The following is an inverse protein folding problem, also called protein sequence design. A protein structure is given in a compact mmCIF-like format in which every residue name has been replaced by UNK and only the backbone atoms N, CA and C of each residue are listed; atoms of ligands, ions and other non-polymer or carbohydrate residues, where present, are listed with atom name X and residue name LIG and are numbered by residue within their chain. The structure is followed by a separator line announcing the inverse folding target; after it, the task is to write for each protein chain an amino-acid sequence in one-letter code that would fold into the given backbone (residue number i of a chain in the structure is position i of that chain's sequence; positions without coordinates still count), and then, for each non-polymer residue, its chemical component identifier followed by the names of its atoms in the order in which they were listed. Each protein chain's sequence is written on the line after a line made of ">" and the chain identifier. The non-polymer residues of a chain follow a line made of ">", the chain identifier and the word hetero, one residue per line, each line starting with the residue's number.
data_IF_507526070720
#
_entry.id   IF_507526070720
#
_cell.length_a   1.000
_cell.length_b   1.000
_cell.length_c   1.000
_cell.angle_alpha   90.00
_cell.angle_beta   90.00
_cell.angle_gamma   90.00
#
_symmetry.space_group_name_H-M   'P 1'
#
loop_
_entity.id
_entity.type
_entity.pdbx_description
1 polymer ?
#
# COMPACT_ATOMS: atom_id res chain seq x y z
N UNK A 1 -16.57 -1.15 11.58
CA UNK A 1 -16.10 -0.95 9.92
C UNK A 1 -17.68 -0.90 9.49
N UNK A 2 -18.10 0.17 8.51
CA UNK A 2 -19.72 -0.03 8.07
C UNK A 2 -19.39 -0.23 6.20
N UNK A 3 -19.70 -0.71 5.67
CA UNK A 3 -19.26 -0.82 4.54
C UNK A 3 -20.93 -0.98 3.62
N UNK A 4 -21.58 -0.08 3.31
CA UNK A 4 -22.80 -0.22 2.56
C UNK A 4 -22.63 -0.41 1.36
N UNK A 5 -23.50 -1.66 0.73
CA UNK A 5 -23.79 -1.14 -1.13
C UNK A 5 -25.15 -0.71 -1.03
N UNK A 6 -25.39 0.61 -1.89
CA UNK A 6 -26.76 1.20 -1.74
C UNK A 6 -27.31 0.21 -2.83
N UNK A 7 -28.86 0.32 -2.90
CA UNK A 7 -29.61 -0.62 -4.17
C UNK A 7 -29.33 -0.32 -5.54
N UNK A 8 -28.53 0.93 -6.00
CA UNK A 8 -28.07 1.37 -6.94
C UNK A 8 -26.58 0.98 -7.38
N UNK A 9 -26.22 -0.12 -6.36
CA UNK A 9 -24.93 -0.72 -6.51
C UNK A 9 -23.73 -0.15 -6.58
N UNK A 10 -23.90 1.45 -5.99
CA UNK A 10 -22.34 1.90 -5.56
C UNK A 10 -22.20 1.69 -4.64
N UNK A 11 -20.91 1.45 -4.37
CA UNK A 11 -20.12 0.93 -2.88
C UNK A 11 -19.67 1.92 -2.28
N UNK A 12 -20.73 2.43 -0.72
CA UNK A 12 -20.12 3.51 -0.14
C UNK A 12 -19.16 3.03 1.10
N UNK A 13 -17.68 3.09 0.93
CA UNK A 13 -16.71 2.97 2.13
C UNK A 13 -16.12 3.89 2.92
N UNK A 14 -16.50 3.34 4.23
CA UNK A 14 -16.29 4.44 5.03
C UNK A 14 -15.47 3.94 6.49
N UNK A 15 -14.07 4.09 6.55
CA UNK A 15 -12.72 3.58 7.18
C UNK A 15 -12.04 2.36 6.59
N UNK A 16 -11.73 2.70 5.15
CA UNK A 16 -11.14 1.85 5.06
C UNK A 16 -9.65 2.78 4.02
N UNK A 17 -9.05 2.35 3.58
CA UNK A 17 -7.03 2.80 3.40
C UNK A 17 -7.65 4.02 2.15
N UNK A 18 -8.80 3.23 1.40
CA UNK A 18 -9.35 4.24 0.33
C UNK A 18 -9.12 5.54 0.03
N UNK A 19 -9.72 6.52 1.01
CA UNK A 19 -9.25 7.63 1.56
C UNK A 19 -8.33 8.55 2.42
N UNK A 20 -7.60 7.72 2.67
CA UNK A 20 -5.98 7.65 3.13
C UNK A 20 -5.07 8.44 2.38
N UNK A 21 -4.38 9.85 2.15
CA UNK A 21 -3.28 9.90 1.58
C UNK A 21 -2.35 9.48 1.91
N UNK A 22 -1.35 9.06 2.92
CA UNK A 22 -0.79 7.89 2.95
C UNK A 22 -0.54 6.81 2.66
N UNK A 23 -1.24 6.10 1.88
CA UNK A 23 -1.68 5.18 1.09
C UNK A 23 -1.09 5.49 -0.21
N UNK A 24 -0.57 4.59 -0.81
CA UNK A 24 -0.03 4.33 -2.36
C UNK A 24 -1.63 4.00 -3.00
N UNK A 25 -1.08 4.23 -4.48
CA UNK A 25 -1.93 3.98 -5.68
C UNK A 25 -2.16 2.58 -5.41
N UNK A 26 -1.17 1.61 -5.41
CA UNK A 26 -0.95 -0.05 -5.59
C UNK A 26 -2.18 -0.58 -4.48
N UNK A 27 -2.23 -0.04 -2.95
CA UNK A 27 -2.89 -0.52 -2.15
C UNK A 27 -4.30 -0.13 -1.87
N UNK A 28 -4.47 0.94 -2.59
CA UNK A 28 -5.85 1.68 -3.22
C UNK A 28 -7.16 1.20 -3.98
N UNK A 29 -6.19 0.75 -4.97
CA UNK A 29 -6.84 -0.08 -6.20
C UNK A 29 -6.90 -1.54 -5.95
N UNK A 30 -5.89 -2.43 -4.93
CA UNK A 30 -5.72 -3.31 -4.74
C UNK A 30 -7.14 -3.72 -3.59
N UNK A 31 -7.36 -2.90 -2.76
CA UNK A 31 -8.50 -3.54 -2.22
C UNK A 31 -9.87 -2.62 -2.55
N UNK A 32 -9.61 -2.11 -3.72
CA UNK A 32 -11.12 -1.60 -4.10
C UNK A 32 -11.50 -2.50 -4.93
N UNK A 33 -10.49 -3.96 -5.79
CA UNK A 33 -10.78 -4.59 -7.12
C UNK A 33 -11.57 -5.86 -6.00
N UNK A 34 -10.24 -6.09 -4.85
CA UNK A 34 -10.84 -7.10 -3.58
C UNK A 34 -12.23 -6.60 -3.32
N UNK A 35 -12.78 -5.59 -2.67
CA UNK A 35 -13.85 -5.67 -2.19
C UNK A 35 -14.75 -5.54 -3.64
N UNK A 36 -14.68 -4.95 -4.75
CA UNK A 36 -15.80 -5.34 -5.97
C UNK A 36 -15.69 -6.86 -6.02
N UNK A 37 -14.83 -7.50 -6.23
CA UNK A 37 -14.99 -9.21 -6.55
C UNK A 37 -16.03 -9.79 -5.16
N UNK A 38 -15.86 -9.24 -3.95
CA UNK A 38 -16.28 -10.17 -2.71
C UNK A 38 -17.81 -9.44 -2.72
N UNK A 39 -18.59 -7.85 -3.09
CA UNK A 39 -19.64 -7.61 -3.17
C UNK A 39 -20.46 -7.42 -3.96
N UNK A 40 -19.74 -7.27 -5.64
CA UNK A 40 -20.30 -7.57 -6.48
C UNK A 40 -20.48 -8.73 -7.06
N UNK A 41 -19.70 -9.65 -7.22
CA UNK A 41 -19.19 -11.22 -7.82
C UNK A 41 -19.36 -11.93 -6.78
N UNK A 42 -19.65 -11.72 -5.71
CA UNK A 42 -19.72 -13.03 -4.42
C UNK A 42 -18.21 -13.69 -4.31
N UNK A 43 -17.34 -13.69 -5.39
CA UNK A 43 -16.08 -14.76 -5.10
C UNK A 43 -14.77 -14.13 -4.44
N UNK A 44 -14.81 -15.24 -3.55
CA UNK A 44 -13.67 -15.09 -2.95
C UNK A 44 -12.23 -15.34 -3.29
N UNK A 45 -12.18 -16.72 -4.15
CA UNK A 45 -10.94 -16.50 -4.88
C UNK A 45 -10.63 -15.86 -6.10
N UNK A 46 -11.32 -14.74 -6.43
CA UNK A 46 -10.96 -13.94 -7.14
C UNK A 46 -10.21 -12.81 -6.64
N UNK A 47 -11.00 -12.42 -5.35
CA UNK A 47 -10.37 -11.48 -4.43
C UNK A 47 -9.00 -11.74 -3.76
N UNK A 48 -8.56 -13.17 -3.89
CA UNK A 48 -7.26 -13.79 -3.42
C UNK A 48 -6.27 -13.38 -4.90
N UNK A 49 -6.68 -13.91 -5.95
CA UNK A 49 -6.20 -13.82 -7.24
C UNK A 49 -5.36 -12.49 -7.38
N UNK A 50 -6.39 -11.10 -7.27
CA UNK A 50 -6.41 -10.10 -7.28
C UNK A 50 -5.18 -9.51 -6.42
N UNK A 51 -4.90 -10.05 -5.42
CA UNK A 51 -3.88 -9.77 -4.22
C UNK A 51 -2.47 -10.43 -4.69
N UNK A 52 -3.17 -11.71 -5.45
CA UNK A 52 -1.29 -12.11 -5.97
C UNK A 52 -0.93 -12.22 -7.35
N UNK A 53 -2.30 -11.41 -8.12
CA UNK A 53 -1.40 -10.96 -8.75
C UNK A 53 -0.66 -9.65 -8.42
N UNK A 54 -1.07 -8.77 -7.74
CA UNK A 54 -0.21 -7.40 -7.61
C UNK A 54 0.85 -7.79 -6.89
N UNK A 55 0.99 -8.69 -5.39
CA UNK A 55 2.33 -9.45 -5.19
C UNK A 55 3.14 -9.44 -6.08
N UNK A 56 2.87 -10.62 -6.97
CA UNK A 56 3.78 -11.25 -8.06
C UNK A 56 4.64 -9.73 -9.28
N UNK A 57 3.42 -8.67 -9.15
CA UNK A 57 3.46 -6.94 -10.40
C UNK A 57 4.93 -6.43 -9.36
N UNK A 58 4.56 -6.56 -7.66
CA UNK A 58 5.76 -5.60 -6.98
C UNK A 58 7.14 -6.45 -7.10
N UNK A 59 6.75 -7.97 -6.74
CA UNK A 59 7.81 -9.04 -6.97
C UNK A 59 9.31 -8.64 -7.85
N UNK A 60 8.04 -9.11 -9.17
CA UNK A 60 8.75 -8.38 -10.49
C UNK A 60 9.37 -7.10 -10.86
N UNK A 61 8.77 -6.12 -10.50
CA UNK A 61 9.69 -4.65 -10.65
C UNK A 61 8.96 -4.30 -11.37
N UNK A 62 7.56 -4.65 -11.75
CA UNK A 62 6.42 -4.00 -13.27
C UNK A 62 5.68 -2.98 -12.66
N UNK A 63 5.93 -2.61 -11.28
CA UNK A 63 4.77 -1.84 -11.01
C UNK A 63 5.32 -0.31 -11.24
N UNK A 64 4.41 1.14 -11.57
CA UNK A 64 4.92 2.17 -12.40
C UNK A 64 5.23 2.80 -10.87
N UNK A 65 6.54 3.60 -10.70
CA UNK A 65 6.70 4.77 -9.49
C UNK A 65 5.89 4.96 -8.76
N UNK A 66 4.71 6.03 -9.61
CA UNK A 66 3.86 6.77 -9.61
C UNK A 66 2.62 6.00 -9.13
N UNK A 67 2.40 4.79 -8.87
CA UNK A 67 1.47 3.81 -8.35
C UNK A 67 1.93 3.95 -6.81
N UNK A 68 3.15 3.81 -6.45
CA UNK A 68 4.05 3.33 -4.96
C UNK A 68 4.11 4.83 -4.59
N UNK A 69 3.56 5.95 -5.16
CA UNK A 69 3.80 7.01 -4.69
C UNK A 69 3.30 6.90 -3.20
N UNK A 70 3.77 7.73 -2.08
CA UNK A 70 3.13 8.05 -0.73
C UNK A 70 3.47 9.40 -0.19
N UNK A 71 2.03 9.96 -0.27
CA UNK A 71 1.74 11.77 -0.22
C UNK A 71 1.41 11.92 1.49
N UNK A 72 2.69 12.81 1.82
CA UNK A 72 2.25 13.44 3.10
C UNK A 72 2.64 14.81 3.38
N UNK A 73 1.91 15.45 4.32
CA UNK A 73 2.07 17.77 4.09
C UNK A 73 2.95 17.38 5.30
N UNK A 74 4.36 18.31 5.45
CA UNK A 74 4.93 18.33 6.20
C UNK A 74 4.18 19.24 7.37
N UNK A 75 3.98 18.89 8.65
CA UNK A 75 3.21 19.71 9.83
C UNK A 75 4.06 20.82 10.46
N UNK A 76 5.29 20.79 9.92
CA UNK A 76 6.62 21.36 10.52
C UNK A 76 7.70 21.88 9.45
N UNK A 77 8.43 22.37 9.77
CA UNK A 77 10.09 22.94 9.01
C UNK A 77 10.50 21.38 9.34
N UNK A 78 11.16 21.06 8.31
CA UNK A 78 12.19 19.50 8.05
C UNK A 78 13.26 19.66 9.42
N UNK A 79 13.51 20.99 9.93
CA UNK A 79 14.57 21.05 10.58
C UNK A 79 13.92 21.18 12.26
N UNK A 80 12.73 21.40 12.41
CA UNK A 80 11.69 21.13 13.35
C UNK A 80 11.71 19.72 13.71
N UNK A 81 11.63 18.43 13.35
CA UNK A 81 11.41 17.50 13.51
C UNK A 81 12.57 16.66 14.30
N UNK A 82 12.32 16.10 15.39
CA UNK A 82 13.29 15.67 16.34
C UNK A 82 13.69 14.32 16.01
N UNK A 83 12.47 13.38 14.74
CA UNK A 83 12.80 12.12 14.20
C UNK A 83 12.68 12.21 12.76
N UNK A 84 13.34 11.76 12.05
CA UNK A 84 13.69 11.97 10.51
C UNK A 84 13.03 10.58 10.56
N UNK A 85 11.59 10.90 10.30
CA UNK A 85 10.66 9.91 9.08
C UNK A 85 10.97 9.58 8.03
N UNK A 86 9.91 8.82 7.16
CA UNK A 86 10.35 8.56 5.96
C UNK A 86 9.77 9.93 4.52
N UNK A 87 8.71 10.72 5.13
CA UNK A 87 8.53 12.12 4.43
C UNK A 87 9.33 13.07 5.23
N UNK A 88 9.87 13.19 5.93
CA UNK A 88 10.90 14.59 6.72
C UNK A 88 12.49 13.93 5.65
N UNK A 89 12.35 12.57 5.54
CA UNK A 89 14.03 12.07 4.65
C UNK A 89 14.16 12.45 3.52
N UNK A 90 12.47 12.14 2.51
CA UNK A 90 12.33 12.58 0.95
C UNK A 90 12.45 13.86 1.07
N UNK A 91 11.72 14.77 2.02
CA UNK A 91 11.64 15.95 2.28
C UNK A 91 13.35 17.04 2.00
N UNK A 92 14.49 16.62 3.18
CA UNK A 92 15.34 16.71 3.02
C UNK A 92 16.29 16.72 2.18
N UNK A 93 16.19 15.23 1.40
CA UNK A 93 17.13 15.10 -0.07
C UNK A 93 16.11 16.28 -0.75
N UNK A 94 14.85 16.35 -0.99
CA UNK A 94 14.47 17.90 -1.90
C UNK A 94 15.38 19.20 -2.02
N UNK A 95 15.04 19.38 -0.62
CA UNK A 95 15.92 20.74 -0.06
C UNK A 95 17.61 20.65 -0.86
N UNK A 96 18.27 19.50 -0.17
CA UNK A 96 19.97 19.22 -0.70
C UNK A 96 20.20 18.86 -2.59
N UNK A 97 18.59 19.23 -3.11
CA UNK A 97 18.86 19.54 -4.49
C UNK A 97 18.12 20.17 -5.41
N UNK A 98 17.79 21.62 -4.02
CA UNK A 98 17.10 22.64 -4.42
C UNK A 98 15.92 22.76 -4.65
N UNK A 99 15.16 21.71 -4.40
CA UNK A 99 14.01 21.82 -4.09
C UNK A 99 13.12 22.56 -2.61
N UNK A 100 12.68 23.50 -2.67
CA UNK A 100 12.28 23.99 -1.62
C UNK A 100 11.22 23.12 -0.89
N UNK A 101 11.42 23.37 0.55
CA UNK A 101 10.14 22.24 1.05
C UNK A 101 9.79 23.81 2.05
N UNK A 102 8.66 23.65 2.94
CA UNK A 102 8.20 24.26 4.09
C UNK A 102 7.12 23.72 4.64
N UNK A 103 7.02 24.19 6.13
CA UNK A 103 5.70 23.59 6.19
C UNK A 103 4.63 23.99 5.31
N UNK A 104 3.11 22.52 5.82
CA UNK A 104 2.16 22.41 4.55
C UNK A 104 2.82 22.19 3.27
N UNK A 105 4.14 22.03 2.67
CA UNK A 105 4.48 21.33 1.08
C UNK A 105 4.18 20.15 1.76
N UNK A 106 3.47 19.62 0.17
CA UNK A 106 2.59 18.08 0.59
C UNK A 106 4.42 17.33 -0.43
N UNK A 107 4.92 16.63 0.29
CA UNK A 107 6.28 15.36 -0.28
C UNK A 107 5.24 14.26 -0.41
N UNK A 108 6.29 13.74 -1.88
CA UNK A 108 5.49 12.49 -2.82
C UNK A 108 7.15 11.79 -2.76
N UNK A 109 6.79 10.34 -2.23
CA UNK A 109 7.76 9.81 -2.16
C UNK A 109 7.82 8.46 -2.12
N UNK A 110 8.85 7.67 -2.54
CA UNK A 110 8.55 6.12 -2.71
C UNK A 110 9.69 5.40 -1.92
N UNK A 111 9.42 4.18 -0.96
CA UNK A 111 10.68 3.59 -0.27
C UNK A 111 11.38 2.28 -1.95
N UNK A 112 12.68 2.89 -1.45
CA UNK A 112 13.80 2.51 -2.61
C UNK A 112 14.45 0.89 -1.87
N UNK A 113 14.98 0.33 -2.41
CA UNK A 113 15.76 -0.83 -1.81
C UNK A 113 16.59 -0.57 -1.27
N UNK A 114 17.50 0.93 -1.45
CA UNK A 114 18.75 0.95 -0.34
C UNK A 114 18.47 1.91 0.47
N UNK A 115 18.91 1.48 1.60
CA UNK A 115 19.37 2.09 3.16
C UNK A 115 19.08 1.56 4.20
N UNK A 116 19.53 2.07 5.13
CA UNK A 116 19.30 0.58 6.74
C UNK A 116 18.19 0.73 7.21
N UNK A 117 17.62 2.10 7.16
CA UNK A 117 16.16 2.86 7.76
C UNK A 117 15.16 2.81 7.25
N UNK A 118 13.82 2.68 6.88
CA UNK A 118 12.40 2.70 5.71
C UNK A 118 12.63 4.19 5.62
N UNK A 119 13.28 5.28 6.44
CA UNK A 119 13.61 6.79 6.31
C UNK A 119 14.75 7.07 5.33
N UNK A 120 15.63 6.15 5.54
CA UNK A 120 16.86 6.23 4.50
C UNK A 120 16.50 6.00 3.42
N UNK A 121 15.69 5.01 2.90
CA UNK A 121 14.77 3.83 1.57
C UNK A 121 14.10 5.36 0.92
N UNK A 122 13.32 6.08 1.93
CA UNK A 122 12.61 6.85 1.42
C UNK A 122 12.48 7.72 0.30
N UNK A 123 12.66 8.05 -0.95
CA UNK A 123 13.09 8.84 -2.11
C UNK A 123 12.32 9.59 -2.36
N UNK A 124 11.90 10.98 -2.90
CA UNK A 124 11.00 12.42 -3.61
C UNK A 124 10.55 10.93 -5.16
N UNK A 125 9.56 10.94 -5.43
CA UNK A 125 9.32 10.44 -6.03
C UNK A 125 10.40 10.66 -7.77
N UNK A 126 10.44 12.03 -8.18
CA UNK A 126 11.04 12.31 -9.19
C UNK A 126 12.52 11.91 -9.18
N UNK A 127 13.24 11.35 -8.06
CA UNK A 127 14.44 11.11 -8.00
C UNK A 127 14.23 9.68 -7.84
N UNK A 128 13.38 9.16 -7.62
CA UNK A 128 13.31 7.37 -7.44
C UNK A 128 13.43 6.60 -8.64
N UNK A 129 14.16 5.60 -8.46
CA UNK A 129 14.45 4.90 -9.60
C UNK A 129 14.17 2.87 -9.72
N UNK A 130 14.36 2.88 -8.12
CA UNK A 130 13.52 1.17 -8.21
C UNK A 130 12.50 1.65 -6.69
N UNK A 131 11.95 0.28 -6.19
CA UNK A 131 11.27 0.56 -4.92
C UNK A 131 11.43 -1.03 -4.32
N UNK A 132 11.46 -1.21 -3.10
CA UNK A 132 11.83 -1.88 -2.06
C UNK A 132 10.03 -2.76 -2.38
N UNK A 133 10.24 -3.97 -3.13
CA UNK A 133 8.74 -4.76 -2.88
C UNK A 133 8.17 -5.33 -1.64
N UNK A 134 8.96 -6.29 -1.13
CA UNK A 134 8.92 -6.30 0.39
C UNK A 134 8.07 -5.06 1.39
N UNK A 135 8.38 -4.08 0.82
CA UNK A 135 7.97 -3.02 1.98
C UNK A 135 6.71 -2.77 1.23
N UNK A 136 6.26 -2.35 0.54
CA UNK A 136 4.92 -2.30 -0.15
C UNK A 136 3.86 -3.78 -0.27
N UNK A 137 4.51 -4.58 -0.29
CA UNK A 137 3.77 -5.94 0.37
C UNK A 137 3.24 -5.67 1.58
N UNK A 138 4.00 -5.45 2.65
CA UNK A 138 3.79 -5.72 4.03
C UNK A 138 3.16 -4.69 4.62
N UNK A 139 3.69 -3.53 4.02
CA UNK A 139 3.24 -2.62 4.74
C UNK A 139 2.35 -1.28 4.12
N UNK A 140 2.16 -1.82 2.53
CA UNK A 140 1.13 -1.18 1.55
C UNK A 140 -0.24 -2.25 1.37
N UNK A 141 0.08 -3.23 0.95
CA UNK A 141 -0.79 -4.08 -0.03
C UNK A 141 -1.38 -5.06 0.94
N UNK A 142 -0.59 -5.67 2.03
CA UNK A 142 -1.54 -6.39 2.92
C UNK A 142 -2.34 -5.99 3.69
N UNK A 143 -1.71 -4.66 4.68
CA UNK A 143 -2.67 -4.00 5.23
C UNK A 143 -4.06 -3.48 5.37
N UNK A 144 -3.90 -3.28 3.77
CA UNK A 144 -5.47 -2.97 3.26
C UNK A 144 -6.34 -4.06 2.90
N UNK A 145 -5.85 -4.75 2.58
CA UNK A 145 -6.65 -5.87 1.94
C UNK A 145 -6.90 -7.12 3.58
N UNK A 146 -5.95 -7.52 4.28
CA UNK A 146 -5.90 -8.07 5.25
C UNK A 146 -7.27 -7.70 6.36
N UNK A 147 -7.68 -6.75 6.08
CA UNK A 147 -9.12 -6.31 7.19
C UNK A 147 -10.48 -7.07 7.03
N UNK A 148 -10.31 -6.97 5.13
CA UNK A 148 -11.56 -7.44 4.57
C UNK A 148 -11.35 -9.10 4.85
N UNK A 149 -10.23 -9.57 4.12
CA UNK A 149 -9.68 -10.94 3.76
C UNK A 149 -9.33 -11.98 5.14
N UNK A 150 -9.34 -11.43 6.23
CA UNK A 150 -9.47 -11.96 7.92
C UNK A 150 -11.23 -12.40 8.16
N UNK A 151 -11.78 -11.65 8.11
CA UNK A 151 -13.19 -11.99 8.48
C UNK A 151 -13.83 -13.31 7.45
N UNK A 152 -13.32 -13.35 6.17
CA UNK A 152 -13.79 -14.40 5.53
C UNK A 152 -13.14 -15.93 5.68
N UNK A 153 -11.45 -15.35 6.77
CA UNK A 153 -11.03 -16.90 6.80
C UNK A 153 -9.96 -16.81 5.89
N UNK A 154 -9.45 -16.14 5.93
CA UNK A 154 -7.55 -16.13 4.98
C UNK A 154 -6.94 -15.23 6.00
N UNK A 155 -5.89 -16.13 6.06
CA UNK A 155 -4.17 -15.58 6.55
C UNK A 155 -3.12 -14.85 5.44
N UNK A 156 -2.23 -14.09 5.72
CA UNK A 156 -1.48 -13.30 5.02
C UNK A 156 -0.21 -14.40 4.50
N UNK A 157 -0.46 -15.74 4.77
CA UNK A 157 0.60 -16.80 4.48
C UNK A 157 -0.56 -17.30 3.10
N UNK A 158 -1.76 -17.34 3.29
CA UNK A 158 -2.57 -17.97 1.78
C UNK A 158 -2.32 -16.59 0.72
N UNK A 159 -1.72 -15.90 0.64
CA UNK A 159 -2.17 -14.60 0.15
C UNK A 159 -0.48 -14.66 -0.75
N UNK A 160 0.80 -14.82 0.25
CA UNK A 160 2.23 -14.81 -0.31
C UNK A 160 2.32 -16.18 -0.76
N UNK A 161 2.01 -17.00 -0.43
CA UNK A 161 2.23 -18.48 -1.49
C UNK A 161 1.37 -18.77 -1.87
N UNK A 162 1.61 -19.54 -3.48
CA UNK A 162 0.37 -19.82 -4.08
C UNK A 162 -0.21 -21.02 -3.93
N UNK A 163 -0.24 -21.47 -2.86
CA UNK A 163 -0.89 -23.20 -2.62
C UNK A 163 -2.51 -22.72 -1.22
N UNK A 164 -3.01 -23.59 -1.93
CA UNK A 164 -4.21 -24.00 -0.78
C UNK A 164 -3.55 -24.87 -0.06
N UNK A 165 -3.91 -24.42 1.34
CA UNK A 165 -2.80 -25.64 2.41
C UNK A 165 -4.69 -26.66 2.30
N UNK A 166 -4.10 -27.33 1.39
CA UNK A 166 -5.14 -29.00 1.99
C UNK A 166 -5.50 -29.05 3.23
N UNK A 167 -6.79 -28.61 3.90
CA UNK A 167 -6.65 -29.02 5.91
C UNK A 167 -6.56 -30.46 5.68
N UNK A 168 -6.08 -30.18 7.06
CA UNK A 168 -5.93 -32.08 7.96
C UNK A 168 -6.94 -32.91 7.59
N UNK A 169 -8.67 -32.41 6.93
CA UNK A 169 -9.11 -33.27 6.96
C UNK A 169 -9.30 -33.67 5.16
N UNK A 170 -8.35 -33.74 4.43
CA UNK A 170 -8.37 -34.21 3.29
C UNK A 170 -7.53 -35.74 3.25
N UNK A 171 -7.19 -36.27 4.74
CA UNK A 171 -6.34 -37.24 4.47
C UNK A 171 -7.02 -38.36 5.74
N UNK A 172 -8.08 -38.39 6.11
CA UNK A 172 -9.29 -38.92 7.11
C UNK A 172 -10.30 -39.68 5.87
#
# INVERSE_FOLDING_TARGET
>A
MNLKLSEDGRIKIRGFELVRRDWSEIAKSTQLKVLEAILREGSKEKAVDIVRKTIQRLREGTVPLEELAIMTQLSKDTREYDIVSPEVSAAKKMIANGMPMEKGSVVSYVITKKGKSVSEKAHPLEMAKDYDADYYINNQVLPAVMKILKELGYEEYDLKIGGKQKGLGDFV
#
